data_IF_858304447849
#
_entry.id   IF_858304447849
#
_cell.length_a   1.000
_cell.length_b   1.000
_cell.length_c   1.000
_cell.angle_alpha   90.00
_cell.angle_beta   90.00
_cell.angle_gamma   90.00
#
_symmetry.space_group_name_H-M   'P 1'
#
loop_
_entity.id
_entity.type
_entity.pdbx_description
1 polymer ?
#
# COMPACT_ATOMS: atom_id res chain seq x y z
N UNK A 1 -4.55 -16.38 1.34
CA UNK A 1 -4.88 -15.51 1.85
C UNK A 1 -5.99 -16.42 3.08
N UNK A 2 -5.67 -15.61 4.38
CA UNK A 2 -6.92 -15.73 5.54
C UNK A 2 -7.48 -14.84 5.64
N UNK A 3 -9.01 -14.67 5.90
CA UNK A 3 -9.61 -13.14 6.28
C UNK A 3 -10.53 -13.25 7.18
N UNK A 4 -10.58 -12.05 7.68
CA UNK A 4 -11.20 -11.48 9.18
C UNK A 4 -12.39 -10.60 9.13
N UNK A 5 -13.12 -10.74 9.71
CA UNK A 5 -14.97 -9.56 9.55
C UNK A 5 -13.72 -8.61 10.42
N UNK A 6 -14.26 -7.06 9.16
CA UNK A 6 -13.34 -5.65 9.91
C UNK A 6 -14.43 -5.07 10.64
N UNK A 7 -14.40 -5.66 12.05
CA UNK A 7 -15.71 -4.88 12.80
C UNK A 7 -16.78 -5.12 12.62
N UNK A 8 -17.91 -4.44 12.63
CA UNK A 8 -19.13 -4.42 12.29
C UNK A 8 -19.56 -3.76 11.06
N UNK A 9 -18.74 -3.70 10.00
CA UNK A 9 -18.80 -2.95 8.57
C UNK A 9 -19.27 -3.97 7.38
N UNK A 10 -19.60 -5.30 7.99
CA UNK A 10 -19.51 -6.38 6.71
C UNK A 10 -18.86 -7.20 5.95
N UNK A 11 -17.30 -6.29 5.91
CA UNK A 11 -16.40 -6.35 5.28
C UNK A 11 -15.24 -8.08 5.84
N UNK A 12 -14.59 -8.28 4.72
CA UNK A 12 -13.70 -9.15 5.25
C UNK A 12 -12.66 -8.81 4.33
N UNK A 13 -11.49 -8.47 5.52
CA UNK A 13 -10.39 -7.92 5.58
C UNK A 13 -9.53 -9.29 5.30
N UNK A 14 -8.33 -9.41 4.74
CA UNK A 14 -7.02 -9.79 4.52
C UNK A 14 -6.54 -10.05 6.05
N UNK A 15 -6.02 -11.28 6.65
CA UNK A 15 -5.12 -11.10 7.95
C UNK A 15 -3.71 -10.33 8.07
N UNK A 16 -3.19 -10.01 6.86
CA UNK A 16 -2.45 -9.10 6.88
C UNK A 16 -2.58 -8.35 5.46
N UNK A 17 -2.30 -7.06 6.36
CA UNK A 17 -2.32 -5.85 4.87
C UNK A 17 -1.01 -5.27 4.87
N UNK A 18 -1.03 -5.25 4.05
CA UNK A 18 -0.07 -4.32 3.27
C UNK A 18 -0.34 -2.67 3.72
N UNK A 19 1.32 -2.31 4.28
CA UNK A 19 1.68 -1.09 4.82
C UNK A 19 2.44 -0.44 3.96
N UNK A 20 2.05 1.30 3.52
CA UNK A 20 2.41 1.90 2.63
C UNK A 20 3.23 2.90 3.56
N UNK A 21 4.37 2.54 4.71
CA UNK A 21 4.73 3.49 5.41
C UNK A 21 6.16 3.62 4.69
N UNK A 22 6.59 2.55 4.47
CA UNK A 22 8.17 2.43 4.00
C UNK A 22 8.05 2.01 2.35
N UNK A 23 8.46 2.28 1.49
CA UNK A 23 8.00 2.31 -0.18
C UNK A 23 9.41 2.61 -0.37
N UNK A 24 9.94 1.56 -1.84
CA UNK A 24 11.19 1.81 -2.43
C UNK A 24 11.61 3.34 -2.51
N UNK A 25 12.39 3.52 -2.24
CA UNK A 25 13.16 4.95 -1.92
C UNK A 25 14.64 5.04 -2.92
N UNK A 26 14.80 6.50 -3.42
CA UNK A 26 16.05 6.38 -4.25
C UNK A 26 17.11 7.04 -3.31
N UNK A 27 18.23 6.36 -2.97
CA UNK A 27 19.50 6.65 -2.30
C UNK A 27 18.96 6.23 -0.44
N UNK A 28 19.28 6.27 0.46
CA UNK A 28 19.18 5.81 1.60
C UNK A 28 18.66 6.36 2.98
N UNK A 29 18.13 7.62 2.53
CA UNK A 29 16.92 8.44 3.39
C UNK A 29 15.87 7.50 3.30
N UNK A 30 14.95 7.17 4.68
CA UNK A 30 13.67 6.40 4.54
C UNK A 30 12.80 7.31 4.51
N UNK A 31 11.42 7.29 4.12
CA UNK A 31 10.20 8.00 4.01
C UNK A 31 10.91 9.15 3.31
N UNK A 32 11.74 9.04 2.13
CA UNK A 32 11.66 10.47 1.70
C UNK A 32 10.86 10.29 0.25
N UNK A 33 10.22 11.50 -0.35
CA UNK A 33 9.37 11.74 -1.35
C UNK A 33 9.98 11.21 -3.11
N UNK A 34 11.25 10.78 -2.65
CA UNK A 34 11.48 10.05 -3.91
C UNK A 34 11.87 8.56 -3.84
N UNK A 35 10.26 8.19 -4.30
CA UNK A 35 10.17 6.79 -4.18
C UNK A 35 10.29 6.54 -5.29
N UNK A 36 10.70 5.08 -5.70
CA UNK A 36 10.88 4.40 -7.10
C UNK A 36 10.04 3.90 -7.48
N UNK A 37 8.40 4.60 -7.83
CA UNK A 37 7.18 4.40 -8.07
C UNK A 37 6.90 3.50 -8.91
N UNK A 38 7.64 2.84 -9.80
CA UNK A 38 7.33 1.77 -10.32
C UNK A 38 7.43 0.14 -9.35
N UNK A 39 8.27 0.31 -8.91
CA UNK A 39 8.74 -1.23 -8.21
C UNK A 39 7.70 -0.78 -6.80
N UNK A 40 7.62 0.30 -6.36
CA UNK A 40 6.33 0.37 -5.36
C UNK A 40 4.98 0.24 -5.48
N UNK A 41 4.42 0.17 -6.81
CA UNK A 41 3.12 -0.11 -7.46
C UNK A 41 2.97 -1.38 -7.88
N UNK A 42 4.75 -1.80 -8.33
CA UNK A 42 4.62 -3.40 -8.58
C UNK A 42 4.55 -4.18 -7.17
N UNK A 43 5.17 -3.33 -6.19
CA UNK A 43 4.99 -4.49 -4.69
C UNK A 43 3.64 -4.22 -4.32
N UNK A 44 2.71 -3.24 -4.28
CA UNK A 44 1.55 -3.13 -3.76
C UNK A 44 0.47 -4.40 -4.76
N UNK A 45 0.59 -3.77 -5.79
CA UNK A 45 0.30 -4.82 -6.79
C UNK A 45 0.07 -6.45 -6.44
N UNK A 46 1.54 -6.79 -6.64
CA UNK A 46 1.80 -7.84 -6.07
C UNK A 46 1.00 -8.61 -4.60
N UNK A 47 0.97 -7.96 -3.80
CA UNK A 47 0.57 -8.04 -2.68
C UNK A 47 -0.96 -8.38 -2.82
N UNK A 48 -1.64 -7.79 -3.64
CA UNK A 48 -3.36 -7.41 -3.92
C UNK A 48 -3.25 -8.76 -4.67
N UNK A 49 -2.75 -8.81 -5.73
CA UNK A 49 -2.70 -10.36 -6.62
C UNK A 49 -2.64 -11.80 -5.81
N UNK A 50 -2.26 -11.82 -4.84
CA UNK A 50 -2.04 -13.02 -3.30
C UNK A 50 -3.28 -12.15 -2.43
N UNK A 51 -4.49 -11.99 -2.73
CA UNK A 51 -5.23 -11.75 -2.10
C UNK A 51 -4.99 -10.54 -0.55
N UNK A 52 -4.18 -10.11 -0.95
CA UNK A 52 -4.38 -8.36 0.23
C UNK A 52 -5.27 -7.49 -0.10
N UNK A 53 -6.20 -7.36 0.20
CA UNK A 53 -7.40 -6.37 0.53
C UNK A 53 -7.72 -5.00 0.98
N UNK A 54 -6.53 -5.07 2.13
CA UNK A 54 -6.04 -4.26 3.02
C UNK A 54 -4.87 -3.43 2.87
N UNK A 55 -5.28 -1.93 2.55
CA UNK A 55 -3.72 -1.39 2.37
C UNK A 55 -3.89 -0.10 3.62
N UNK A 56 -2.48 0.09 4.09
CA UNK A 56 -3.05 1.04 5.09
C UNK A 56 -1.65 2.21 4.56
N UNK A 57 -1.83 3.53 4.72
CA UNK A 57 -0.88 4.69 4.51
C UNK A 57 -1.69 6.14 5.29
N UNK A 58 -0.77 6.70 4.76
CA UNK A 58 -1.45 8.11 6.04
C UNK A 58 -0.47 9.50 5.57
N UNK A 59 -1.24 10.50 5.68
CA UNK A 59 -1.01 11.67 4.98
C UNK A 59 0.83 11.75 4.92
N UNK A 60 1.49 11.70 6.26
CA UNK A 60 2.55 12.14 6.78
C UNK A 60 3.45 10.93 5.44
N UNK A 61 3.58 10.29 4.92
CA UNK A 61 4.12 9.51 4.88
C UNK A 61 5.07 9.66 3.75
N UNK A 62 5.96 9.81 3.31
CA UNK A 62 7.16 9.99 2.39
C UNK A 62 6.42 11.21 1.56
N UNK A 63 6.99 12.31 2.31
CA UNK A 63 6.46 13.85 2.50
C UNK A 63 5.07 13.79 2.13
N UNK A 64 4.52 13.64 2.33
CA UNK A 64 2.87 13.47 1.51
C UNK A 64 2.62 13.04 0.43
N UNK A 65 3.83 11.97 0.24
CA UNK A 65 3.47 11.10 -1.62
C UNK A 65 2.97 9.96 -1.31
N UNK A 66 2.82 9.37 -0.27
CA UNK A 66 2.32 7.81 0.34
C UNK A 66 1.03 7.95 -0.76
N UNK A 67 0.21 8.31 0.19
CA UNK A 67 -1.45 8.30 -0.43
C UNK A 67 -1.33 8.49 -2.20
N UNK A 68 -0.83 9.34 -2.59
CA UNK A 68 -0.89 9.20 -4.54
C UNK A 68 -0.37 8.08 -4.77
N UNK A 69 1.03 7.64 -4.52
CA UNK A 69 1.45 6.80 -5.05
C UNK A 69 0.40 5.43 -4.80
N UNK A 70 -0.09 5.46 -3.73
CA UNK A 70 -1.57 4.09 -3.42
C UNK A 70 -2.33 4.89 -4.25
N UNK A 71 -2.69 5.43 -4.34
CA UNK A 71 -3.52 5.91 -5.64
C UNK A 71 -3.38 5.41 -6.85
N UNK A 72 -1.72 5.66 -7.68
CA UNK A 72 -1.64 5.10 -8.62
C UNK A 72 -1.69 3.78 -8.41
N UNK A 73 -1.22 2.72 -7.37
CA UNK A 73 -1.15 1.44 -7.78
C UNK A 73 -2.92 0.88 -7.82
N UNK A 74 -3.67 1.65 -7.14
CA UNK A 74 -5.08 1.18 -7.38
C UNK A 74 -5.82 1.54 -8.65
N UNK A 75 -5.38 2.24 -8.98
CA UNK A 75 -6.03 2.39 -10.65
C UNK A 75 -6.49 1.34 -11.92
N UNK A 76 -6.58 0.90 -12.42
CA UNK A 76 -6.80 0.10 -13.86
C UNK A 76 -7.44 -1.46 -13.08
N UNK A 77 -8.47 -1.17 -12.56
CA UNK A 77 -9.05 -2.36 -12.52
C UNK A 77 -8.22 -3.13 -11.01
N UNK A 78 -7.54 -2.36 -10.34
CA UNK A 78 -6.48 -3.20 -9.12
C UNK A 78 -7.11 -2.12 -7.53
#
# INVERSE_FOLDING_TARGET
MQYRDFGKTGWKVSALGFGAMRLPVHGDEPMTKKIREAEAIDMIRYAVDRGVNYVDTAYGYHEQKGESLVAKALRDGY
#
